data_IF_047493465694
#
_entry.id   IF_047493465694
#
_cell.length_a   1.000
_cell.length_b   1.000
_cell.length_c   1.000
_cell.angle_alpha   90.00
_cell.angle_beta   90.00
_cell.angle_gamma   90.00
#
_symmetry.space_group_name_H-M   'P 1'
#
loop_
_entity.id
_entity.type
_entity.pdbx_description
1 polymer ?
2 polymer ?
3 non-polymer ?
4 water ?
#
# COMPACT_ATOMS: atom_id res chain seq x y z
CA UNK A 18 0.12 -16.70 -3.54
C UNK A 18 -0.64 -16.89 -4.86
N UNK A 19 -0.31 -16.07 -5.89
CA UNK A 19 0.54 -14.88 -5.72
C UNK A 19 -0.24 -13.74 -5.05
N UNK A 20 0.46 -12.69 -4.60
CA UNK A 20 -0.24 -11.51 -4.12
C UNK A 20 -1.13 -10.92 -5.22
N UNK A 21 -2.13 -10.12 -4.83
CA UNK A 21 -2.93 -9.43 -5.83
C UNK A 21 -2.13 -8.38 -6.59
N UNK A 22 -2.65 -7.92 -7.71
CA UNK A 22 -2.06 -6.80 -8.42
C UNK A 22 -2.30 -5.53 -7.57
N UNK A 23 -1.36 -4.58 -7.59
CA UNK A 23 -0.13 -4.57 -8.38
C UNK A 23 0.97 -5.39 -7.72
N UNK A 24 1.64 -6.19 -8.54
CA UNK A 24 2.66 -7.06 -8.06
C UNK A 24 3.84 -7.04 -9.02
N UNK A 25 5.00 -7.41 -8.50
CA UNK A 25 6.22 -7.43 -9.31
C UNK A 25 7.12 -8.53 -8.77
N UNK A 26 7.80 -9.23 -9.68
CA UNK A 26 8.81 -10.20 -9.27
C UNK A 26 10.20 -9.62 -9.47
N UNK A 27 11.02 -9.69 -8.41
CA UNK A 27 12.39 -9.16 -8.44
C UNK A 27 13.32 -10.24 -7.97
N UNK A 28 14.53 -10.28 -8.54
CA UNK A 28 15.57 -11.11 -7.98
C UNK A 28 16.16 -10.42 -6.73
N UNK A 29 16.12 -11.13 -5.61
CA UNK A 29 16.58 -10.65 -4.30
C UNK A 29 17.50 -11.72 -3.74
N UNK A 30 18.77 -11.37 -3.54
CA UNK A 30 19.78 -12.37 -3.11
C UNK A 30 19.81 -13.60 -3.99
N UNK A 31 19.64 -13.41 -5.29
CA UNK A 31 19.77 -14.53 -6.22
C UNK A 31 18.49 -15.33 -6.45
N UNK A 32 17.43 -15.02 -5.69
CA UNK A 32 16.14 -15.77 -5.83
C UNK A 32 15.00 -14.84 -6.23
N UNK A 33 14.07 -15.30 -7.09
CA UNK A 33 12.88 -14.49 -7.38
C UNK A 33 11.93 -14.39 -6.17
N UNK A 34 11.49 -13.17 -5.91
CA UNK A 34 10.47 -12.90 -4.88
C UNK A 34 9.37 -12.11 -5.59
N UNK A 35 8.13 -12.59 -5.44
CA UNK A 35 6.99 -11.86 -5.97
C UNK A 35 6.35 -11.01 -4.84
N UNK A 36 6.43 -9.72 -5.04
CA UNK A 36 5.98 -8.73 -4.04
C UNK A 36 4.62 -8.18 -4.39
N UNK A 37 3.83 -7.91 -3.35
CA UNK A 37 2.76 -6.92 -3.50
C UNK A 37 3.39 -5.56 -3.48
N UNK A 38 3.06 -4.73 -4.47
CA UNK A 38 3.55 -3.36 -4.49
C UNK A 38 2.66 -2.60 -3.50
N UNK A 39 3.28 -2.02 -2.46
CA UNK A 39 2.54 -1.45 -1.33
C UNK A 39 2.98 -0.05 -1.02
N UNK A 40 2.26 0.93 -1.57
CA UNK A 40 2.64 2.33 -1.41
C UNK A 40 2.37 2.78 0.03
N UNK A 41 1.62 2.00 0.80
CA UNK A 41 1.42 2.30 2.22
C UNK A 41 2.53 1.76 3.13
N UNK A 42 3.49 1.02 2.58
CA UNK A 42 4.60 0.45 3.39
C UNK A 42 5.83 1.36 3.29
N UNK A 43 6.31 1.85 4.44
CA UNK A 43 7.47 2.72 4.47
C UNK A 43 8.73 1.94 4.05
N UNK A 44 8.80 0.68 4.43
CA UNK A 44 9.97 -0.15 4.14
C UNK A 44 9.48 -1.49 3.62
N UNK A 45 10.34 -2.14 2.86
CA UNK A 45 9.99 -3.38 2.20
C UNK A 45 10.17 -4.57 3.13
N UNK A 46 9.41 -5.62 2.83
CA UNK A 46 9.22 -6.75 3.75
C UNK A 46 9.41 -8.08 3.00
N UNK A 47 10.16 -8.98 3.64
CA UNK A 47 10.20 -10.42 3.26
C UNK A 47 9.48 -11.24 4.33
N UNK A 48 8.77 -12.29 3.90
CA UNK A 48 7.91 -13.04 4.84
C UNK A 48 8.38 -14.46 5.12
N UNK A 49 9.04 -15.08 4.15
CA UNK A 49 9.50 -16.46 4.31
C UNK A 49 10.88 -16.55 3.67
N UNK A 50 11.70 -17.49 4.14
CA UNK A 50 13.06 -17.65 3.56
C UNK A 50 13.82 -16.31 3.34
N UNK A 51 13.92 -15.48 4.40
CA UNK A 51 14.54 -14.15 4.30
C UNK A 51 16.05 -14.21 4.18
N UNK A 52 16.65 -15.39 4.33
CA UNK A 52 18.11 -15.45 4.40
C UNK A 52 18.60 -15.04 5.79
N UNK A 53 19.92 -14.89 5.93
CA UNK A 53 20.51 -14.49 7.20
C UNK A 53 19.90 -13.19 7.77
N UNK A 54 19.64 -13.21 9.06
CA UNK A 54 19.03 -12.08 9.77
C UNK A 54 20.05 -11.31 10.57
N UNK A 55 19.90 -10.00 10.57
CA UNK A 55 20.68 -9.16 11.48
C UNK A 55 20.10 -9.26 12.90
N UNK A 56 20.86 -8.78 13.90
CA UNK A 56 20.27 -8.72 15.23
C UNK A 56 19.72 -7.34 15.53
N UNK A 57 19.66 -6.49 14.50
CA UNK A 57 19.03 -5.16 14.60
C UNK A 57 17.51 -5.34 14.37
N UNK A 58 16.73 -4.58 15.11
CA UNK A 58 15.28 -4.70 15.00
C UNK A 58 14.63 -3.34 14.88
N UNK A 59 13.34 -3.37 14.54
CA UNK A 59 12.56 -2.15 14.44
C UNK A 59 11.18 -2.42 14.95
N UNK A 60 10.59 -1.39 15.55
CA UNK A 60 9.17 -1.45 15.87
C UNK A 60 8.36 -1.13 14.61
N UNK A 61 7.46 -2.04 14.23
CA UNK A 61 6.67 -1.90 13.01
C UNK A 61 5.22 -1.67 13.45
N UNK A 62 4.64 -0.54 13.01
CA UNK A 62 3.21 -0.32 13.19
C UNK A 62 2.48 -0.74 11.94
N UNK A 63 1.57 -1.68 12.11
CA UNK A 63 0.67 -2.08 11.02
C UNK A 63 -0.70 -1.42 11.15
N UNK A 64 -1.61 -1.81 10.29
CA UNK A 64 -2.95 -1.24 10.36
C UNK A 64 -3.72 -1.70 11.60
N UNK A 65 -3.34 -2.83 12.20
CA UNK A 65 -4.12 -3.46 13.25
C UNK A 65 -3.39 -3.55 14.59
N UNK A 66 -2.15 -3.06 14.62
CA UNK A 66 -1.33 -3.21 15.84
C UNK A 66 0.10 -2.98 15.49
N UNK A 67 1.00 -3.45 16.31
CA UNK A 67 2.42 -3.24 16.08
C UNK A 67 3.21 -4.31 16.81
N UNK A 68 4.42 -4.53 16.34
CA UNK A 68 5.30 -5.55 16.90
C UNK A 68 6.73 -5.27 16.46
N UNK A 69 7.69 -5.86 17.17
CA UNK A 69 9.10 -5.74 16.87
C UNK A 69 9.54 -6.85 15.89
N UNK A 70 10.28 -6.45 14.84
CA UNK A 70 10.78 -7.41 13.84
C UNK A 70 12.22 -7.10 13.52
N UNK A 71 12.90 -8.11 13.03
CA UNK A 71 14.32 -7.97 12.73
C UNK A 71 14.52 -7.60 11.27
N UNK A 72 15.64 -6.91 11.00
CA UNK A 72 16.12 -6.61 9.64
C UNK A 72 16.91 -7.80 9.10
N UNK A 73 16.83 -8.05 7.79
CA UNK A 73 17.72 -9.02 7.20
C UNK A 73 19.12 -8.38 7.09
N UNK A 74 20.14 -9.23 6.85
CA UNK A 74 21.40 -8.66 6.35
C UNK A 74 21.20 -8.11 4.91
N UNK A 75 22.23 -7.52 4.34
CA UNK A 75 22.06 -6.86 3.04
C UNK A 75 21.86 -7.85 1.91
N UNK A 76 20.96 -7.52 1.00
CA UNK A 76 20.65 -8.33 -0.17
C UNK A 76 20.91 -7.49 -1.42
N UNK A 77 21.39 -8.11 -2.48
CA UNK A 77 21.39 -7.44 -3.79
C UNK A 77 20.03 -7.59 -4.43
N UNK A 78 19.48 -6.48 -4.89
CA UNK A 78 18.13 -6.44 -5.43
C UNK A 78 18.22 -5.93 -6.87
N UNK A 79 17.74 -6.73 -7.81
CA UNK A 79 17.85 -6.41 -9.24
C UNK A 79 16.67 -5.61 -9.75
N UNK A 80 16.71 -4.31 -9.50
CA UNK A 80 15.68 -3.40 -10.01
C UNK A 80 15.88 -3.09 -11.47
N UNK A 81 14.78 -2.75 -12.16
CA UNK A 81 14.85 -2.38 -13.57
C UNK A 81 15.76 -1.16 -13.80
N UNK A 82 15.87 -0.32 -12.76
CA UNK A 82 16.70 0.89 -12.80
C UNK A 82 18.14 0.61 -12.45
N UNK A 83 18.46 -0.65 -12.15
CA UNK A 83 19.82 -1.07 -11.78
C UNK A 83 19.89 -1.75 -10.41
N UNK A 84 20.83 -2.69 -10.26
CA UNK A 84 20.91 -3.40 -9.00
C UNK A 84 21.45 -2.54 -7.88
N UNK A 85 20.88 -2.73 -6.69
CA UNK A 85 21.29 -1.98 -5.49
C UNK A 85 21.31 -2.97 -4.33
N UNK A 86 21.88 -2.54 -3.21
CA UNK A 86 21.89 -3.32 -1.97
C UNK A 86 20.79 -2.79 -1.08
N UNK A 87 20.03 -3.70 -0.49
CA UNK A 87 18.92 -3.36 0.38
C UNK A 87 18.73 -4.35 1.51
N UNK A 88 18.31 -3.83 2.67
CA UNK A 88 17.92 -4.69 3.81
C UNK A 88 16.41 -4.63 3.97
N UNK A 89 15.82 -5.78 4.25
CA UNK A 89 14.36 -5.93 4.32
C UNK A 89 13.96 -6.20 5.77
N UNK A 90 12.76 -5.78 6.13
CA UNK A 90 12.15 -6.26 7.38
C UNK A 90 11.70 -7.69 7.21
N UNK A 91 12.05 -8.55 8.17
CA UNK A 91 11.50 -9.90 8.13
C UNK A 91 10.21 -9.95 8.98
N UNK A 92 9.07 -10.07 8.30
CA UNK A 92 7.78 -10.01 9.00
C UNK A 92 7.01 -11.28 8.70
N UNK A 93 7.23 -12.33 9.49
CA UNK A 93 6.57 -13.58 9.15
C UNK A 93 5.05 -13.49 9.36
N UNK A 94 4.55 -12.52 10.14
CA UNK A 94 3.08 -12.34 10.29
C UNK A 94 2.38 -11.74 9.05
N UNK A 95 3.16 -11.19 8.14
CA UNK A 95 2.61 -10.42 7.03
C UNK A 95 2.16 -11.39 5.91
N UNK A 96 1.00 -11.13 5.29
CA UNK A 96 0.46 -12.10 4.31
C UNK A 96 1.32 -12.25 3.03
N UNK A 97 1.97 -11.17 2.60
CA UNK A 97 2.74 -11.17 1.35
C UNK A 97 4.03 -10.40 1.53
N UNK A 98 5.09 -10.72 0.76
CA UNK A 98 6.25 -9.81 0.72
C UNK A 98 5.77 -8.48 0.14
N UNK A 99 6.35 -7.42 0.66
CA UNK A 99 5.90 -6.07 0.29
C UNK A 99 7.02 -5.25 -0.29
N UNK A 100 6.74 -4.62 -1.44
CA UNK A 100 7.68 -3.69 -2.04
C UNK A 100 7.14 -2.31 -1.67
N UNK A 101 7.86 -1.67 -0.75
CA UNK A 101 7.44 -0.39 -0.18
C UNK A 101 8.05 0.81 -0.83
N UNK A 102 7.78 1.97 -0.23
CA UNK A 102 8.17 3.23 -0.85
C UNK A 102 9.69 3.39 -0.89
N UNK A 103 10.41 2.71 0.00
CA UNK A 103 11.88 2.71 -0.07
C UNK A 103 12.42 2.25 -1.41
N UNK A 104 11.87 1.16 -1.96
CA UNK A 104 12.34 0.64 -3.23
C UNK A 104 11.56 1.23 -4.41
N UNK A 105 10.28 1.61 -4.20
CA UNK A 105 9.55 2.27 -5.28
C UNK A 105 10.19 3.61 -5.68
N UNK A 106 10.78 4.32 -4.71
CA UNK A 106 11.52 5.56 -5.01
C UNK A 106 12.76 5.26 -5.85
N UNK A 107 13.45 4.15 -5.57
CA UNK A 107 14.62 3.78 -6.37
C UNK A 107 14.26 3.34 -7.77
N UNK A 108 13.09 2.71 -7.90
CA UNK A 108 12.59 2.25 -9.18
C UNK A 108 11.96 3.39 -10.00
N UNK A 109 11.58 4.49 -9.34
CA UNK A 109 10.83 5.57 -9.98
C UNK A 109 9.61 4.98 -10.69
N UNK A 110 8.94 4.04 -10.00
CA UNK A 110 7.86 3.26 -10.57
C UNK A 110 6.62 4.12 -10.82
N UNK A 111 5.83 3.73 -11.80
CA UNK A 111 4.45 4.21 -11.90
C UNK A 111 3.54 3.00 -11.71
N UNK A 112 2.40 3.22 -11.08
CA UNK A 112 1.44 2.15 -10.88
C UNK A 112 0.14 2.63 -11.50
N UNK A 113 -0.37 1.88 -12.48
CA UNK A 113 -1.55 2.29 -13.23
C UNK A 113 -2.71 1.37 -12.95
N UNK A 114 -3.81 1.93 -12.49
CA UNK A 114 -5.03 1.16 -12.27
C UNK A 114 -5.87 1.14 -13.55
N UNK A 115 -6.05 -0.04 -14.12
CA UNK A 115 -6.79 -0.20 -15.40
C UNK A 115 -7.53 -1.51 -15.43
N UNK A 116 -8.78 -1.48 -15.88
CA UNK A 116 -9.67 -2.63 -15.71
C UNK A 116 -9.92 -2.85 -14.23
N UNK A 117 -9.91 -4.12 -13.81
CA UNK A 117 -10.04 -4.48 -12.40
C UNK A 117 -8.65 -4.69 -11.77
N UNK A 118 -7.61 -4.48 -12.58
CA UNK A 118 -6.25 -4.74 -12.15
C UNK A 118 -5.35 -3.51 -12.09
N UNK A 119 -4.04 -3.79 -12.03
CA UNK A 119 -3.06 -2.73 -11.86
C UNK A 119 -1.76 -3.22 -12.45
N UNK A 120 -1.08 -2.31 -13.11
CA UNK A 120 0.15 -2.62 -13.80
C UNK A 120 1.24 -1.68 -13.33
N UNK A 121 2.42 -2.24 -13.10
CA UNK A 121 3.58 -1.44 -12.73
C UNK A 121 4.38 -1.12 -14.01
N UNK A 122 4.82 0.12 -14.12
CA UNK A 122 5.55 0.61 -15.27
C UNK A 122 6.83 1.29 -14.76
N UNK A 123 7.93 1.14 -15.50
CA UNK A 123 9.21 1.75 -15.10
C UNK A 123 9.29 3.19 -15.57
N UNK A 124 10.39 3.88 -15.21
CA UNK A 124 10.47 5.31 -15.55
C UNK A 124 10.66 5.56 -17.06
N UNK A 125 11.01 4.52 -17.81
CA UNK A 125 11.15 4.60 -19.29
C UNK A 125 9.89 4.08 -19.98
N UNK A 126 8.84 3.83 -19.20
CA UNK A 126 7.53 3.39 -19.75
C UNK A 126 7.44 1.89 -20.03
N UNK A 127 8.49 1.15 -19.68
CA UNK A 127 8.52 -0.28 -19.89
C UNK A 127 7.63 -0.98 -18.83
N UNK A 128 6.74 -1.89 -19.25
CA UNK A 128 5.89 -2.64 -18.31
C UNK A 128 6.70 -3.61 -17.45
N UNK A 129 6.45 -3.62 -16.14
CA UNK A 129 7.17 -4.51 -15.23
C UNK A 129 6.21 -5.54 -14.62
N UNK A 130 6.70 -6.76 -14.38
CA UNK A 130 5.82 -7.84 -13.88
C UNK A 130 6.51 -8.83 -12.93
N UNK B 18 -0.30 17.07 10.94
CA UNK B 18 0.60 16.28 10.05
C UNK B 18 -0.22 15.48 9.03
N UNK B 19 0.04 15.68 7.73
CA UNK B 19 -0.61 14.83 6.74
C UNK B 19 0.04 13.45 6.72
N UNK B 20 -0.65 12.45 6.15
CA UNK B 20 0.03 11.18 5.87
C UNK B 20 1.17 11.39 4.89
N UNK B 21 2.08 10.43 4.77
CA UNK B 21 3.11 10.58 3.75
C UNK B 21 2.54 10.54 2.34
N UNK B 22 3.30 11.05 1.36
CA UNK B 22 3.00 10.80 -0.05
C UNK B 22 3.19 9.32 -0.38
N UNK B 23 2.39 8.78 -1.30
CA UNK B 23 1.34 9.44 -2.08
C UNK B 23 0.11 9.65 -1.22
N UNK B 24 -0.48 10.83 -1.36
CA UNK B 24 -1.72 11.10 -0.64
C UNK B 24 -2.70 11.83 -1.49
N UNK B 25 -3.97 11.83 -1.05
CA UNK B 25 -5.03 12.47 -1.82
C UNK B 25 -6.13 12.87 -0.83
N UNK B 26 -6.74 14.02 -1.11
CA UNK B 26 -7.87 14.49 -0.32
C UNK B 26 -9.14 14.35 -1.12
N UNK B 27 -10.09 13.60 -0.57
CA UNK B 27 -11.41 13.38 -1.16
C UNK B 27 -12.52 13.78 -0.20
N UNK B 28 -13.62 14.29 -0.73
CA UNK B 28 -14.79 14.50 0.15
C UNK B 28 -15.50 13.18 0.43
N UNK B 29 -15.77 12.93 1.70
CA UNK B 29 -16.47 11.72 2.14
C UNK B 29 -17.58 12.22 3.06
N UNK B 30 -18.83 11.89 2.73
CA UNK B 30 -19.95 12.34 3.56
C UNK B 30 -20.05 13.87 3.60
N UNK B 31 -19.46 14.52 2.61
CA UNK B 31 -19.52 15.98 2.49
C UNK B 31 -18.29 16.73 2.98
N UNK B 32 -17.32 16.04 3.60
CA UNK B 32 -16.16 16.74 4.14
C UNK B 32 -14.86 16.07 3.73
N UNK B 33 -13.79 16.84 3.56
CA UNK B 33 -12.53 16.26 3.08
C UNK B 33 -11.84 15.33 4.08
N UNK B 34 -11.32 14.24 3.54
CA UNK B 34 -10.44 13.29 4.25
C UNK B 34 -9.15 13.20 3.44
N UNK B 35 -8.03 13.39 4.13
CA UNK B 35 -6.74 13.20 3.46
C UNK B 35 -6.25 11.78 3.71
N UNK B 36 -6.24 10.98 2.64
CA UNK B 36 -5.85 9.58 2.71
C UNK B 36 -4.40 9.37 2.32
N UNK B 37 -3.77 8.38 2.95
CA UNK B 37 -2.62 7.73 2.39
C UNK B 37 -3.09 6.83 1.26
N UNK B 38 -2.54 7.01 0.08
CA UNK B 38 -2.92 6.16 -1.03
C UNK B 38 -2.12 4.87 -0.81
N UNK B 39 -2.85 3.77 -0.68
CA UNK B 39 -2.26 2.54 -0.23
C UNK B 39 -2.60 1.35 -1.14
N UNK B 40 -1.70 1.04 -2.06
CA UNK B 40 -1.94 -0.07 -2.98
C UNK B 40 -1.93 -1.41 -2.27
N UNK B 41 -1.42 -1.45 -1.04
CA UNK B 41 -1.42 -2.67 -0.23
C UNK B 41 -2.72 -2.90 0.48
N UNK B 42 -3.65 -1.95 0.42
CA UNK B 42 -4.95 -2.10 1.11
C UNK B 42 -6.03 -2.62 0.13
N UNK B 43 -6.64 -3.75 0.52
CA UNK B 43 -7.72 -4.31 -0.28
C UNK B 43 -8.97 -3.44 -0.30
N UNK B 44 -9.23 -2.77 0.82
CA UNK B 44 -10.38 -1.91 0.94
C UNK B 44 -9.98 -0.66 1.73
N UNK B 45 -10.72 0.41 1.48
CA UNK B 45 -10.43 1.71 2.08
C UNK B 45 -10.86 1.81 3.53
N UNK B 46 -10.14 2.64 4.27
CA UNK B 46 -10.19 2.71 5.72
C UNK B 46 -10.36 4.12 6.20
N UNK B 47 -11.31 4.27 7.14
CA UNK B 47 -11.40 5.49 7.97
C UNK B 47 -10.93 5.12 9.36
N UNK B 48 -10.49 6.13 10.11
CA UNK B 48 -9.88 5.86 11.44
C UNK B 48 -10.51 6.60 12.62
N UNK B 49 -11.29 7.64 12.38
CA UNK B 49 -11.66 8.53 13.50
C UNK B 49 -13.03 9.15 13.24
N UNK B 50 -13.91 9.05 14.25
CA UNK B 50 -15.29 9.59 14.17
C UNK B 50 -15.92 9.31 12.82
N UNK B 51 -16.03 8.01 12.46
CA UNK B 51 -16.37 7.60 11.13
C UNK B 51 -17.85 7.77 10.74
N UNK B 52 -18.71 8.14 11.68
CA UNK B 52 -20.14 8.29 11.41
C UNK B 52 -20.82 6.94 11.58
N UNK B 53 -22.06 6.83 11.09
CA UNK B 53 -22.86 5.63 11.36
C UNK B 53 -22.17 4.34 10.88
N UNK B 54 -22.21 3.32 11.74
CA UNK B 54 -21.61 2.03 11.41
C UNK B 54 -22.69 1.01 11.10
N UNK B 55 -22.35 0.08 10.21
CA UNK B 55 -23.20 -1.05 9.97
C UNK B 55 -23.11 -2.02 11.14
N UNK B 56 -24.01 -3.02 11.14
CA UNK B 56 -23.85 -4.07 12.13
C UNK B 56 -22.81 -5.10 11.67
N UNK B 57 -22.39 -4.99 10.40
CA UNK B 57 -21.48 -5.95 9.78
C UNK B 57 -20.01 -5.61 10.06
N UNK B 58 -19.19 -6.65 10.11
CA UNK B 58 -17.76 -6.48 10.32
C UNK B 58 -16.97 -7.33 9.34
N UNK B 59 -15.67 -7.03 9.25
CA UNK B 59 -14.76 -7.82 8.45
C UNK B 59 -13.60 -8.24 9.32
N UNK B 60 -13.02 -9.40 9.05
CA UNK B 60 -11.74 -9.75 9.57
C UNK B 60 -10.68 -9.01 8.73
N UNK B 61 -9.82 -8.26 9.39
CA UNK B 61 -8.76 -7.49 8.70
C UNK B 61 -7.42 -8.03 9.13
N UNK B 62 -6.63 -8.53 8.17
CA UNK B 62 -5.23 -8.93 8.41
C UNK B 62 -4.31 -7.79 7.97
N UNK B 63 -3.54 -7.26 8.91
CA UNK B 63 -2.54 -6.23 8.67
C UNK B 63 -1.18 -6.91 8.64
N UNK B 64 -0.13 -6.10 8.58
CA UNK B 64 1.23 -6.64 8.54
C UNK B 64 1.60 -7.42 9.78
N UNK B 65 1.00 -7.07 10.92
CA UNK B 65 1.44 -7.64 12.20
C UNK B 65 0.48 -8.58 12.91
N UNK B 66 -0.73 -8.71 12.37
CA UNK B 66 -1.78 -9.52 13.04
C UNK B 66 -3.10 -9.16 12.45
N UNK B 67 -4.15 -9.77 12.96
CA UNK B 67 -5.51 -9.52 12.46
C UNK B 67 -6.51 -9.48 13.58
N UNK B 68 -7.62 -8.80 13.28
CA UNK B 68 -8.81 -8.86 14.13
C UNK B 68 -9.93 -8.20 13.34
N UNK B 69 -11.13 -8.15 13.92
CA UNK B 69 -12.28 -7.69 13.19
C UNK B 69 -12.54 -6.22 13.42
N UNK B 70 -13.05 -5.57 12.37
CA UNK B 70 -13.43 -4.17 12.42
C UNK B 70 -14.75 -4.00 11.73
N UNK B 71 -15.45 -2.94 12.10
CA UNK B 71 -16.76 -2.68 11.57
C UNK B 71 -16.77 -1.93 10.24
N UNK B 72 -17.71 -2.27 9.40
CA UNK B 72 -18.01 -1.52 8.22
C UNK B 72 -18.83 -0.28 8.54
N UNK B 73 -18.53 0.82 7.87
CA UNK B 73 -19.44 1.96 7.92
C UNK B 73 -20.70 1.64 7.10
N UNK B 74 -21.77 2.39 7.37
CA UNK B 74 -22.83 2.44 6.37
C UNK B 74 -22.32 3.17 5.09
N UNK B 75 -23.14 3.22 4.05
CA UNK B 75 -22.71 3.83 2.82
C UNK B 75 -22.40 5.33 2.95
N UNK B 76 -21.39 5.78 2.22
CA UNK B 76 -21.01 7.18 2.22
C UNK B 76 -20.98 7.68 0.80
N UNK B 77 -21.42 8.93 0.61
CA UNK B 77 -21.17 9.61 -0.64
C UNK B 77 -19.70 10.04 -0.70
N UNK B 78 -19.03 9.62 -1.76
CA UNK B 78 -17.61 9.94 -1.96
C UNK B 78 -17.50 10.67 -3.30
N UNK B 79 -16.92 11.87 -3.26
CA UNK B 79 -16.76 12.70 -4.47
C UNK B 79 -15.46 12.33 -5.17
N UNK B 80 -15.52 11.53 -6.22
CA UNK B 80 -14.34 11.25 -7.01
C UNK B 80 -14.22 12.26 -8.16
N UNK B 81 -13.21 12.07 -9.02
CA UNK B 81 -12.97 12.94 -10.18
C UNK B 81 -14.16 13.02 -11.15
N UNK B 82 -14.70 11.85 -11.51
CA UNK B 82 -15.75 11.73 -12.53
C UNK B 82 -17.16 11.90 -11.96
N UNK B 83 -17.26 12.07 -10.64
CA UNK B 83 -18.55 12.22 -9.99
C UNK B 83 -18.65 11.37 -8.73
N UNK B 84 -19.79 11.50 -8.06
CA UNK B 84 -20.04 10.81 -6.80
C UNK B 84 -20.20 9.32 -6.97
N UNK B 85 -19.68 8.58 -6.00
CA UNK B 85 -20.00 7.17 -5.85
C UNK B 85 -20.51 6.96 -4.41
N UNK B 86 -21.18 5.84 -4.17
CA UNK B 86 -21.52 5.41 -2.80
C UNK B 86 -20.57 4.27 -2.45
N UNK B 87 -20.00 4.34 -1.26
CA UNK B 87 -18.98 3.39 -0.88
C UNK B 87 -18.99 3.24 0.61
N UNK B 88 -18.61 2.05 1.06
CA UNK B 88 -18.51 1.80 2.48
C UNK B 88 -17.03 1.66 2.81
N UNK B 89 -16.70 2.03 4.04
CA UNK B 89 -15.30 1.95 4.52
C UNK B 89 -15.16 1.04 5.72
N UNK B 90 -13.99 0.46 5.91
CA UNK B 90 -13.68 -0.15 7.19
C UNK B 90 -13.32 0.92 8.20
N UNK B 91 -13.84 0.80 9.41
CA UNK B 91 -13.43 1.69 10.48
C UNK B 91 -12.35 0.97 11.29
N UNK B 92 -11.11 1.45 11.17
CA UNK B 92 -9.97 0.81 11.82
C UNK B 92 -9.26 1.85 12.72
N UNK B 93 -9.67 1.94 13.97
CA UNK B 93 -9.08 2.97 14.84
C UNK B 93 -7.64 2.68 15.24
N UNK B 94 -7.18 1.47 15.00
CA UNK B 94 -5.74 1.12 15.24
C UNK B 94 -4.82 1.59 14.11
N UNK B 95 -5.40 2.07 13.01
CA UNK B 95 -4.59 2.44 11.84
C UNK B 95 -4.24 3.92 11.98
N UNK B 96 -2.98 4.32 11.71
CA UNK B 96 -2.59 5.71 11.99
C UNK B 96 -3.15 6.72 10.99
N UNK B 97 -3.53 6.26 9.78
CA UNK B 97 -3.99 7.15 8.70
C UNK B 97 -5.18 6.53 7.99
N UNK B 98 -6.14 7.36 7.53
CA UNK B 98 -7.11 6.81 6.59
C UNK B 98 -6.39 6.31 5.34
N UNK B 99 -6.88 5.21 4.77
CA UNK B 99 -6.20 4.58 3.62
C UNK B 99 -7.15 4.54 2.43
N UNK B 100 -6.66 4.96 1.27
CA UNK B 100 -7.41 4.84 0.05
C UNK B 100 -6.80 3.65 -0.67
N UNK B 101 -7.58 2.57 -0.72
CA UNK B 101 -7.08 1.28 -1.15
C UNK B 101 -7.45 0.96 -2.59
N UNK B 102 -7.21 -0.29 -2.96
CA UNK B 102 -7.36 -0.71 -4.37
C UNK B 102 -8.81 -0.65 -4.83
N UNK B 103 -9.77 -0.75 -3.91
CA UNK B 103 -11.16 -0.55 -4.22
C UNK B 103 -11.45 0.80 -4.86
N UNK B 104 -10.98 1.88 -4.25
CA UNK B 104 -11.25 3.22 -4.80
C UNK B 104 -10.23 3.63 -5.88
N UNK B 105 -9.02 3.07 -5.82
CA UNK B 105 -8.04 3.34 -6.88
C UNK B 105 -8.54 2.81 -8.22
N UNK B 106 -9.25 1.69 -8.21
CA UNK B 106 -9.86 1.14 -9.43
C UNK B 106 -10.97 2.07 -9.93
N UNK B 107 -11.80 2.56 -9.01
CA UNK B 107 -12.91 3.45 -9.38
C UNK B 107 -12.40 4.78 -9.94
N UNK B 108 -11.30 5.28 -9.39
CA UNK B 108 -10.62 6.48 -9.89
C UNK B 108 -9.79 6.26 -11.16
N UNK B 109 -9.53 4.99 -11.51
CA UNK B 109 -8.54 4.63 -12.54
C UNK B 109 -7.25 5.43 -12.35
N UNK B 110 -6.79 5.50 -11.09
CA UNK B 110 -5.66 6.30 -10.71
C UNK B 110 -4.34 5.77 -11.26
N UNK B 111 -3.39 6.70 -11.41
CA UNK B 111 -1.98 6.37 -11.60
C UNK B 111 -1.19 6.97 -10.46
N UNK B 112 -0.19 6.22 -9.99
CA UNK B 112 0.66 6.72 -8.91
C UNK B 112 2.07 6.77 -9.46
N UNK B 113 2.70 7.94 -9.36
CA UNK B 113 4.03 8.18 -9.91
C UNK B 113 5.02 8.51 -8.83
N UNK B 114 6.12 7.76 -8.77
CA UNK B 114 7.22 8.06 -7.86
C UNK B 114 8.24 8.89 -8.63
N UNK B 115 8.44 10.13 -8.18
CA UNK B 115 9.31 11.09 -8.87
C UNK B 115 10.03 11.90 -7.80
N UNK B 116 11.33 12.11 -8.00
CA UNK B 116 12.16 12.69 -6.95
C UNK B 116 12.08 11.80 -5.72
N UNK B 117 11.91 12.42 -4.55
CA UNK B 117 11.84 11.66 -3.31
C UNK B 117 10.39 11.38 -2.89
N UNK B 118 9.43 11.95 -3.62
CA UNK B 118 8.01 11.80 -3.26
C UNK B 118 7.19 11.01 -4.26
N UNK B 119 5.89 11.21 -4.23
CA UNK B 119 4.99 10.46 -5.08
C UNK B 119 3.72 11.25 -5.27
N UNK B 120 3.17 11.18 -6.48
CA UNK B 120 1.96 11.93 -6.85
C UNK B 120 0.91 10.98 -7.36
N UNK B 121 -0.36 11.36 -7.20
CA UNK B 121 -1.46 10.53 -7.68
C UNK B 121 -2.17 11.37 -8.72
N UNK B 122 -2.40 10.76 -9.88
CA UNK B 122 -3.12 11.39 -10.97
C UNK B 122 -4.26 10.52 -11.47
N UNK B 123 -5.16 11.12 -12.28
CA UNK B 123 -6.23 10.39 -12.99
C UNK B 123 -5.79 9.56 -14.19
N UNK B 124 -6.75 8.88 -14.85
CA UNK B 124 -6.46 7.90 -15.91
C UNK B 124 -5.74 8.52 -17.10
N UNK B 125 -5.92 9.83 -17.27
CA UNK B 125 -5.14 10.57 -18.24
C UNK B 125 -4.30 11.67 -17.63
N UNK B 126 -3.77 11.41 -16.44
CA UNK B 126 -2.70 12.23 -15.90
C UNK B 126 -3.09 13.57 -15.28
N UNK B 127 -4.39 13.78 -15.09
CA UNK B 127 -4.88 14.97 -14.40
C UNK B 127 -4.85 14.80 -12.87
N UNK B 128 -4.61 15.90 -12.12
CA UNK B 128 -4.48 15.73 -10.68
C UNK B 128 -5.85 15.51 -10.01
N UNK B 129 -5.85 15.00 -8.78
CA UNK B 129 -7.12 14.80 -8.07
C UNK B 129 -7.00 15.23 -6.60
N UNK C 2 -3.46 -4.24 4.09
CA UNK C 2 -4.77 -4.53 4.67
C UNK C 2 -5.36 -5.62 3.77
N UNK C 3 -5.68 -6.75 4.36
CA UNK C 3 -6.31 -7.86 3.64
C UNK C 3 -7.63 -8.19 4.34
N UNK C 5 -10.17 -13.65 3.39
N UNK D 2 2.67 -0.17 6.82
CA UNK D 2 3.81 -0.43 7.70
C UNK D 2 4.53 0.93 7.90
N UNK D 3 4.65 1.35 9.14
CA UNK D 3 5.33 2.56 9.50
C UNK D 3 6.41 2.10 10.49
N UNK D 5 8.45 6.48 13.77
#
# INVERSE_FOLDING_TARGET
MHHHHHHTLGDQGGQGQEPPPEPRITLKVGGQPVTFLVDTGAQHSVLTQNPGPLSDKSAWVQGATGGKRYRWTTDRKVHLATGKVTHSFLHVPDCPYPLLGRDLLTKLKAQIHFEGSGAQVVGPMGQPLQVL
MHHHHHHTLGDQGGQGQEPPPEPRITLKVGGQPVTFLVDTGAQHSVLTQNPGPLSDKSAWVQGATGGKRYRWTTDRKVHLATGKVTHSFLHVPDCPYPLLGRDLLTKLKAQIHFEGSGAQVVGPMGQPLQVL
XVVXAX
XVVXAX
#
